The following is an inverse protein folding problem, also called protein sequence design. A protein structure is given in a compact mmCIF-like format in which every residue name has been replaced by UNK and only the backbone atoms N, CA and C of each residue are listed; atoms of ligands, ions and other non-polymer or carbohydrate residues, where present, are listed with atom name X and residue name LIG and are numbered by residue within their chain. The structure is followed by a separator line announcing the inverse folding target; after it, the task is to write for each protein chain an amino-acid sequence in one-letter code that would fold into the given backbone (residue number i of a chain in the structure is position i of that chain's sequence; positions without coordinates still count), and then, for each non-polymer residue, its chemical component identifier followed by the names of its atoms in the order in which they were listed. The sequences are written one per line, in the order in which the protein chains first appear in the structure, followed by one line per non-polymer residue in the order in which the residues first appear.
data_IF_599562754579
#
_entry.id   IF_599562754579
#
_cell.length_a   1.000
_cell.length_b   1.000
_cell.length_c   1.000
_cell.angle_alpha   90.00
_cell.angle_beta   90.00
_cell.angle_gamma   90.00
#
_symmetry.space_group_name_H-M   'P 1'
#
loop_
_entity.id
_entity.type
_entity.pdbx_description
1 polymer ?
#
# COMPACT_ATOMS: atom_id res chain seq x y z
N UNK A 1 -5.00 -26.76 -12.67
CA UNK A 1 -4.39 -26.06 -14.14
C UNK A 1 -3.45 -24.80 -13.45
N UNK A 2 -2.52 -24.65 -12.54
CA UNK A 2 -1.68 -23.39 -12.22
C UNK A 2 -0.91 -24.19 -11.72
N UNK A 3 -0.55 -25.35 -11.88
CA UNK A 3 0.89 -26.02 -11.89
C UNK A 3 1.92 -26.23 -12.79
N UNK A 4 1.55 -26.04 -13.80
CA UNK A 4 2.39 -26.03 -15.12
C UNK A 4 2.96 -25.17 -15.61
N UNK A 5 2.81 -23.76 -15.13
CA UNK A 5 3.36 -22.78 -15.88
C UNK A 5 4.54 -22.30 -14.71
N UNK A 6 4.57 -22.64 -13.40
CA UNK A 6 5.81 -22.96 -12.29
C UNK A 6 7.19 -23.39 -13.01
N UNK A 7 7.25 -24.08 -13.78
CA UNK A 7 8.22 -25.16 -13.67
C UNK A 7 9.26 -25.04 -15.22
N UNK A 8 8.86 -24.03 -15.50
CA UNK A 8 9.17 -23.43 -16.90
C UNK A 8 10.62 -22.15 -16.83
N UNK A 9 10.04 -21.37 -15.64
CA UNK A 9 10.58 -19.99 -15.51
C UNK A 9 11.93 -20.40 -14.34
N UNK A 10 12.65 -21.80 -13.79
CA UNK A 10 13.41 -21.70 -12.47
C UNK A 10 14.72 -21.72 -12.88
N UNK A 11 15.36 -20.98 -13.99
CA UNK A 11 16.52 -21.70 -14.86
C UNK A 11 17.00 -20.58 -16.23
N UNK A 12 16.41 -19.61 -16.00
CA UNK A 12 16.75 -18.16 -17.18
C UNK A 12 16.66 -16.77 -16.56
N UNK A 13 17.65 -16.45 -15.79
CA UNK A 13 18.19 -15.02 -15.66
C UNK A 13 17.10 -14.26 -14.88
N UNK A 14 17.47 -13.87 -13.64
CA UNK A 14 17.51 -12.80 -13.30
C UNK A 14 18.31 -12.16 -13.99
N UNK A 15 17.72 -10.80 -14.02
CA UNK A 15 18.26 -9.21 -14.79
C UNK A 15 17.97 -9.16 -15.73
N UNK A 16 17.35 -7.85 -16.30
CA UNK A 16 17.71 -7.14 -18.02
C UNK A 16 16.22 -7.39 -18.82
N UNK A 17 14.94 -6.86 -18.63
CA UNK A 17 14.11 -6.02 -18.68
C UNK A 17 13.51 -5.00 -17.82
N UNK A 18 14.51 -3.44 -17.48
CA UNK A 18 13.37 -2.66 -16.76
C UNK A 18 12.63 -2.41 -18.10
N UNK A 19 11.44 -2.35 -17.65
CA UNK A 19 10.18 -2.37 -18.22
C UNK A 19 10.10 -0.78 -17.62
N UNK A 20 10.02 0.06 -18.79
CA UNK A 20 10.22 1.48 -19.40
C UNK A 20 9.80 1.93 -18.36
N UNK A 21 10.07 2.71 -17.48
CA UNK A 21 9.24 3.44 -15.94
C UNK A 21 9.66 3.36 -14.69
N UNK A 22 9.91 2.25 -14.57
CA UNK A 22 9.99 2.15 -12.63
C UNK A 22 10.76 0.55 -12.48
N UNK A 23 11.89 0.91 -11.40
CA UNK A 23 13.07 -0.51 -10.82
C UNK A 23 11.96 -0.78 -10.03
N UNK A 24 12.40 -1.78 -9.59
CA UNK A 24 11.95 -3.02 -8.29
C UNK A 24 12.14 -2.04 -7.02
N UNK A 25 13.03 -1.19 -7.30
CA UNK A 25 13.71 -1.00 -5.36
C UNK A 25 13.23 0.68 -5.62
N UNK A 26 12.57 1.65 -6.93
CA UNK A 26 11.85 2.45 -6.94
C UNK A 26 10.16 2.36 -6.60
N UNK A 27 9.65 1.08 -6.98
CA UNK A 27 8.59 0.51 -6.71
C UNK A 27 8.71 0.38 -5.04
N UNK A 28 9.28 -0.35 -4.28
CA UNK A 28 9.01 -0.59 -2.73
C UNK A 28 9.54 1.49 -2.22
N UNK A 29 9.66 2.48 -2.59
CA UNK A 29 9.82 3.57 -1.95
C UNK A 29 8.49 3.65 -2.29
N UNK A 30 7.61 3.49 -3.42
CA UNK A 30 6.47 4.33 -3.50
C UNK A 30 5.20 3.35 -3.40
N UNK A 31 5.13 2.19 -2.82
CA UNK A 31 4.68 1.50 -2.41
C UNK A 31 3.61 1.44 -1.09
N UNK A 32 4.05 2.52 -0.07
CA UNK A 32 3.14 2.93 0.47
C UNK A 32 1.45 3.69 -0.04
N UNK A 33 2.03 5.00 -0.58
CA UNK A 33 1.53 5.84 -1.35
C UNK A 33 0.34 5.35 -1.95
N UNK A 34 1.30 3.86 -2.80
CA UNK A 34 0.19 3.26 -3.89
C UNK A 34 -0.73 2.00 -2.96
N UNK A 35 -0.28 2.19 -2.01
CA UNK A 35 -1.24 1.27 -0.96
C UNK A 35 -2.85 1.90 -0.49
N UNK A 36 -2.16 3.18 0.30
CA UNK A 36 -2.80 4.19 0.69
C UNK A 36 -3.88 5.09 -0.28
N UNK A 37 -3.82 4.91 -1.60
CA UNK A 37 -4.44 5.20 -2.84
C UNK A 37 -4.20 6.86 -2.59
N UNK A 38 -3.39 7.20 -2.40
CA UNK A 38 -2.64 9.01 -2.06
C UNK A 38 -1.50 9.00 -3.77
N UNK A 39 -1.48 8.64 -4.69
CA UNK A 39 -0.92 8.55 -5.62
C UNK A 39 -1.25 9.49 -6.73
N UNK A 40 -0.85 10.12 -7.09
CA UNK A 40 -1.47 10.41 -8.48
C UNK A 40 -1.14 10.31 -9.86
N UNK A 41 -1.66 10.21 -11.11
CA UNK A 41 -1.33 10.49 -12.29
C UNK A 41 -0.34 9.52 -13.06
N UNK A 42 0.26 9.65 -13.42
CA UNK A 42 1.47 8.88 -14.48
C UNK A 42 2.41 7.63 -13.65
N UNK A 43 2.63 7.92 -12.46
CA UNK A 43 3.36 7.19 -11.98
C UNK A 43 2.41 5.93 -10.95
N UNK A 44 1.22 5.86 -10.96
CA UNK A 44 0.69 5.13 -10.58
C UNK A 44 0.58 3.56 -11.64
N UNK A 45 0.28 4.26 -12.95
CA UNK A 45 -0.19 3.81 -14.03
C UNK A 45 1.53 2.99 -14.12
N UNK A 46 2.26 3.43 -14.15
CA UNK A 46 4.02 2.94 -14.39
C UNK A 46 4.55 1.83 -13.44
N UNK A 47 3.57 1.99 -11.74
CA UNK A 47 3.23 0.88 -10.50
C UNK A 47 2.51 -0.62 -11.39
N UNK A 48 1.49 -0.24 -11.97
CA UNK A 48 0.25 -0.81 -12.38
C UNK A 48 0.59 -1.82 -13.39
N UNK A 49 1.44 -0.86 -14.43
CA UNK A 49 2.38 -1.97 -16.00
C UNK A 49 3.70 -2.72 -14.95
N UNK A 50 4.35 -2.15 -13.72
CA UNK A 50 5.38 -2.79 -13.33
C UNK A 50 4.57 -4.61 -12.38
N UNK A 51 3.61 -4.01 -12.14
CA UNK A 51 3.08 -5.37 -11.25
C UNK A 51 2.62 -6.46 -12.29
N UNK A 52 2.28 -6.15 -13.74
CA UNK A 52 1.72 -7.31 -14.18
C UNK A 52 3.35 -7.83 -14.94
N UNK A 53 4.72 -7.06 -15.17
CA UNK A 53 5.49 -7.67 -15.63
C UNK A 53 6.55 -7.97 -14.39
N UNK A 54 6.38 -8.22 -13.47
CA UNK A 54 7.32 -8.58 -12.06
C UNK A 54 6.09 -9.44 -11.11
N UNK A 55 6.29 -10.86 -11.43
CA UNK A 55 5.49 -11.44 -10.18
C UNK A 55 6.38 -11.35 -8.77
N UNK A 56 7.28 -11.10 -9.03
CA UNK A 56 8.15 -10.79 -7.44
C UNK A 56 7.88 -9.56 -7.04
N UNK A 57 7.69 -8.38 -7.44
CA UNK A 57 6.93 -7.34 -6.98
C UNK A 57 4.97 -7.21 -6.59
N UNK A 58 4.50 -7.93 -7.59
CA UNK A 58 2.96 -8.07 -7.49
C UNK A 58 2.83 -9.17 -6.01
N UNK A 59 3.56 -10.30 -5.78
CA UNK A 59 3.78 -11.11 -4.67
C UNK A 59 3.89 -10.08 -3.37
N UNK A 60 5.15 -9.12 -3.34
CA UNK A 60 5.41 -8.55 -2.27
C UNK A 60 4.33 -7.67 -2.01
N UNK A 61 3.60 -6.52 -2.96
CA UNK A 61 2.41 -5.91 -2.58
C UNK A 61 1.12 -6.39 -2.19
N UNK A 62 1.19 -7.76 -2.44
CA UNK A 62 -0.25 -8.48 -2.09
C UNK A 62 0.01 -8.77 -0.67
N UNK A 63 1.45 -9.13 -0.39
CA UNK A 63 2.25 -9.85 1.01
C UNK A 63 2.06 -8.22 2.34
N UNK A 64 2.20 -7.49 1.65
CA UNK A 64 2.20 -5.40 2.01
C UNK A 64 0.55 -5.51 2.92
N UNK A 65 -0.18 -5.64 1.36
CA UNK A 65 -1.78 -5.51 1.88
C UNK A 65 -2.24 -6.52 2.96
N UNK A 66 -1.99 -7.48 2.83
CA UNK A 66 -2.24 -8.58 3.88
C UNK A 66 -1.50 -8.03 5.24
N UNK A 67 -0.77 -7.77 5.41
CA UNK A 67 -0.04 -7.46 6.48
C UNK A 67 -1.03 -5.80 6.91
N UNK A 68 -1.01 -5.21 6.64
CA UNK A 68 -2.31 -4.04 6.52
C UNK A 68 -3.44 -4.70 7.12
N UNK A 69 -4.02 -5.36 6.18
CA UNK A 69 -5.38 -5.73 6.34
C UNK A 69 -5.49 -6.74 8.26
N UNK A 70 -4.29 -7.62 8.58
CA UNK A 70 -4.01 -8.34 9.80
C UNK A 70 -4.17 -6.83 10.81
N UNK A 71 -2.54 -6.41 10.41
CA UNK A 71 -2.57 -5.52 11.47
C UNK A 71 -3.72 -4.25 12.15
N UNK A 72 -5.22 -4.05 11.23
CA UNK A 72 -6.32 -3.81 11.17
C UNK A 72 -7.06 -4.41 12.16
N UNK A 73 -6.85 -5.75 12.07
CA UNK A 73 -7.49 -6.64 12.84
C UNK A 73 -7.29 -6.73 13.74
N UNK A 74 -5.82 -6.94 14.13
CA UNK A 74 -5.04 -6.94 15.32
C UNK A 74 -5.39 -5.50 16.38
N UNK A 75 -6.24 -4.65 16.11
CA UNK A 75 -6.03 -3.25 16.83
C UNK A 75 -6.93 -3.84 17.91
N UNK A 76 -5.60 -3.21 18.99
CA UNK A 76 -5.89 -3.06 20.52
C UNK A 76 -7.34 -2.85 20.60
N UNK A 77 -7.71 -3.62 21.89
CA UNK A 77 -8.63 -3.54 22.68
C UNK A 77 -9.75 -2.10 22.21
N UNK A 78 -11.13 -2.14 21.83
CA UNK A 78 -11.82 -1.28 21.97
C UNK A 78 -11.45 0.58 22.75
N UNK A 79 -10.79 1.20 21.75
CA UNK A 79 -10.57 2.64 22.50
C UNK A 79 -11.48 2.98 23.95
N UNK A 80 -10.87 2.91 25.47
CA UNK A 80 -11.73 3.26 26.22
C UNK A 80 -12.91 4.58 25.42
N UNK A 81 -14.41 4.63 26.18
CA UNK A 81 -14.94 5.26 25.27
C UNK A 81 -14.46 6.82 25.84
N UNK A 82 -14.38 6.86 27.20
CA UNK A 82 -13.68 8.47 28.16
C UNK A 82 -12.35 8.86 27.43
N UNK A 83 -11.41 8.13 26.63
CA UNK A 83 -10.27 8.73 26.01
C UNK A 83 -11.27 8.75 24.08
N UNK A 84 -11.85 8.24 23.72
CA UNK A 84 -12.60 8.91 22.63
C UNK A 84 -13.45 9.79 22.74
N UNK A 85 -14.34 10.00 23.82
CA UNK A 85 -14.79 11.36 24.05
C UNK A 85 -13.62 12.47 24.63
N UNK A 86 -13.02 12.38 24.65
CA UNK A 86 -11.75 13.52 25.32
C UNK A 86 -11.28 14.14 24.18
N UNK A 87 -11.15 13.29 23.70
CA UNK A 87 -10.09 13.24 22.28
C UNK A 87 -11.52 13.95 20.94
N UNK A 88 -12.44 13.52 20.59
CA UNK A 88 -13.70 14.28 20.30
C UNK A 88 -13.70 15.52 21.22
N UNK A 89 -13.68 16.03 22.00
CA UNK A 89 -14.04 17.07 22.53
C UNK A 89 -12.76 17.95 22.51
N UNK A 90 -11.66 17.72 22.49
CA UNK A 90 -10.64 18.98 22.07
C UNK A 90 -10.04 18.68 21.00
N UNK A 91 -10.41 17.84 19.96
CA UNK A 91 -10.50 17.89 18.59
C UNK A 91 -11.50 19.38 17.87
N UNK A 92 -12.82 19.28 18.47
CA UNK A 92 -13.71 20.12 17.87
C UNK A 92 -13.44 21.81 18.27
N UNK A 93 -12.83 21.52 19.59
CA UNK A 93 -12.13 23.14 20.20
C UNK A 93 -11.65 23.42 19.13
N UNK A 94 -10.51 22.90 18.65
CA UNK A 94 -9.14 23.21 17.81
C UNK A 94 -9.49 23.36 16.62
N UNK A 95 -10.71 22.62 16.05
CA UNK A 95 -11.35 22.57 14.62
C UNK A 95 -11.74 23.83 14.32
N UNK A 96 -12.53 24.07 15.73
CA UNK A 96 -13.56 25.14 15.77
C UNK A 96 -12.66 27.19 15.99
N UNK A 97 -11.26 26.94 16.41
CA UNK A 97 -10.44 28.03 16.23
C UNK A 97 -9.82 27.88 14.26
N UNK A 98 -9.60 26.79 13.99
CA UNK A 98 -9.22 27.02 12.73
C UNK A 98 -10.20 27.31 11.64
N UNK A 99 -11.31 26.89 11.38
CA UNK A 99 -12.21 26.53 10.84
C UNK A 99 -13.81 27.09 11.34
N UNK A 100 -14.07 28.11 11.53
CA UNK A 100 -15.53 28.25 12.10
C UNK A 100 -16.17 27.67 11.09
N UNK A 101 -17.82 27.16 11.27
CA UNK A 101 -18.90 26.95 10.85
C UNK A 101 -19.15 27.97 9.97
N UNK A 102 -20.09 27.91 8.46
CA UNK A 102 -20.44 28.88 8.60
C UNK A 102 -21.92 29.46 9.10
#
# INVERSE_FOLDING_TARGET
MFSLFRKLWSSLGCWLLATRGISCEALTRLLIDYVDGTMLGGDRARLDSHFTDCPNCFAMMRTYRQTIDLSREISCDSMPSEIRLRLKRFLNEKMWERYPPL
#
